data_IF_567926100105
#
_entry.id   IF_567926100105
#
_cell.length_a   1.000
_cell.length_b   1.000
_cell.length_c   1.000
_cell.angle_alpha   90.00
_cell.angle_beta   90.00
_cell.angle_gamma   90.00
#
_symmetry.space_group_name_H-M   'P 1'
#
loop_
_entity.id
_entity.type
_entity.pdbx_description
1 polymer ?
#
# COMPACT_ATOMS: atom_id res chain seq x y z
N UNK A 1 23.00 41.62 54.77
CA UNK A 1 24.80 41.65 54.80
C UNK A 1 25.10 40.48 55.75
N UNK A 2 25.28 38.87 55.20
CA UNK A 2 25.35 37.77 55.11
C UNK A 2 27.28 37.50 56.02
N UNK A 3 27.21 37.99 57.39
CA UNK A 3 28.45 37.92 57.81
C UNK A 3 29.21 36.80 57.87
N UNK A 4 30.09 36.32 56.58
CA UNK A 4 30.88 34.85 56.09
C UNK A 4 32.23 34.59 57.28
N UNK A 5 31.74 34.12 58.78
CA UNK A 5 32.62 34.25 59.80
C UNK A 5 33.33 33.33 60.48
N UNK A 6 33.46 32.42 59.33
CA UNK A 6 34.33 31.54 59.49
C UNK A 6 35.18 30.68 58.71
N UNK A 7 36.91 30.48 58.42
CA UNK A 7 37.50 30.10 57.82
C UNK A 7 37.00 28.68 56.76
N UNK A 8 36.05 27.44 58.04
CA UNK A 8 35.60 26.81 57.44
C UNK A 8 34.50 27.09 56.63
N UNK A 9 33.83 27.93 56.82
CA UNK A 9 32.70 28.10 55.72
C UNK A 9 33.05 28.61 54.29
N UNK A 10 34.04 29.37 53.89
CA UNK A 10 35.00 29.52 52.72
C UNK A 10 35.59 28.53 51.94
N UNK A 11 35.95 27.57 53.19
CA UNK A 11 36.38 26.06 52.64
C UNK A 11 35.37 25.24 51.58
N UNK A 12 34.07 25.38 52.18
CA UNK A 12 33.04 24.57 52.18
C UNK A 12 32.45 24.97 50.52
N UNK A 13 31.91 26.33 50.45
CA UNK A 13 31.86 27.25 49.60
C UNK A 13 32.49 27.15 48.33
N UNK A 14 33.84 27.26 48.99
CA UNK A 14 34.73 26.94 47.88
C UNK A 14 34.97 25.24 46.95
N UNK A 15 34.52 24.66 47.91
CA UNK A 15 34.50 23.11 47.63
C UNK A 15 33.28 22.40 46.86
N UNK A 16 31.83 23.15 47.22
CA UNK A 16 31.34 23.62 46.35
C UNK A 16 30.58 24.18 45.13
N UNK A 17 31.50 25.19 45.07
CA UNK A 17 31.43 25.91 43.92
C UNK A 17 32.48 24.80 42.90
N UNK A 18 33.84 24.52 43.00
CA UNK A 18 34.57 23.51 42.58
C UNK A 18 33.60 22.43 41.89
N UNK A 19 32.83 21.62 42.74
CA UNK A 19 31.86 20.70 42.25
C UNK A 19 31.23 20.96 41.37
N UNK A 20 30.57 22.45 41.48
CA UNK A 20 29.74 22.67 40.46
C UNK A 20 30.02 23.22 38.95
N UNK A 21 31.65 23.63 39.45
CA UNK A 21 32.49 24.13 37.94
C UNK A 21 32.60 22.80 37.23
N UNK A 22 32.88 21.59 37.77
CA UNK A 22 33.61 20.36 37.19
C UNK A 22 32.34 19.59 36.34
N UNK A 23 31.09 19.49 37.60
CA UNK A 23 29.54 18.92 36.75
C UNK A 23 29.30 19.85 35.46
N UNK A 24 29.38 21.23 35.55
CA UNK A 24 28.83 21.98 34.27
C UNK A 24 30.11 21.46 33.07
N UNK A 25 31.37 21.44 33.63
CA UNK A 25 32.50 21.28 32.74
C UNK A 25 32.54 19.77 32.08
N UNK A 26 31.67 18.86 32.66
CA UNK A 26 31.56 17.75 32.63
C UNK A 26 30.41 17.33 31.54
N UNK A 27 29.10 18.34 31.84
CA UNK A 27 28.02 18.45 30.94
C UNK A 27 28.47 18.78 29.57
N UNK A 28 28.86 19.95 29.80
CA UNK A 28 29.28 20.78 28.09
C UNK A 28 30.09 19.83 27.44
N UNK A 29 30.98 19.36 28.15
CA UNK A 29 32.62 18.60 27.52
C UNK A 29 31.39 17.37 26.75
N UNK A 30 30.34 16.67 27.46
CA UNK A 30 29.56 15.39 27.25
C UNK A 30 28.80 16.13 25.82
N UNK A 31 28.65 17.48 26.36
CA UNK A 31 27.11 17.67 24.63
C UNK A 31 28.12 17.94 23.67
N UNK A 32 29.19 19.11 23.38
CA UNK A 32 30.03 19.08 22.68
C UNK A 32 30.34 17.66 22.11
N UNK A 33 30.41 16.80 22.77
CA UNK A 33 31.12 15.31 22.56
C UNK A 33 29.70 15.16 20.92
N UNK A 34 28.81 15.01 22.07
CA UNK A 34 27.69 14.42 21.19
C UNK A 34 26.75 15.71 20.13
N UNK A 35 27.67 17.09 19.87
CA UNK A 35 27.30 17.53 19.13
C UNK A 35 27.66 17.81 17.97
N UNK A 36 29.34 17.67 18.04
CA UNK A 36 30.46 17.89 17.00
C UNK A 36 31.00 16.34 16.88
N UNK A 37 31.48 15.99 17.75
CA UNK A 37 32.09 14.79 17.19
C UNK A 37 31.06 13.20 16.57
N UNK A 38 30.31 13.45 17.19
CA UNK A 38 29.08 11.95 17.11
C UNK A 38 27.83 12.73 15.93
N UNK A 39 28.32 14.06 15.89
CA UNK A 39 26.86 14.85 14.72
C UNK A 39 26.34 13.78 13.93
N UNK A 40 27.61 13.46 12.87
CA UNK A 40 27.49 12.39 11.60
C UNK A 40 26.61 11.37 11.83
N UNK A 41 26.78 10.32 12.80
CA UNK A 41 26.31 8.90 13.36
C UNK A 41 24.86 9.29 13.92
N UNK A 42 24.49 10.92 14.65
CA UNK A 42 23.40 10.92 14.93
C UNK A 42 22.12 11.54 13.60
N UNK A 43 22.81 12.08 13.11
CA UNK A 43 21.88 12.81 11.91
C UNK A 43 21.77 11.96 10.72
N UNK A 44 22.98 10.82 10.41
CA UNK A 44 22.37 9.95 9.75
C UNK A 44 21.31 8.77 10.14
N UNK A 45 21.38 8.70 11.33
CA UNK A 45 20.68 7.61 12.01
C UNK A 45 19.15 8.21 12.36
N UNK A 46 19.02 9.97 12.72
CA UNK A 46 17.78 10.53 12.28
C UNK A 46 17.06 10.64 10.75
N UNK A 47 17.58 10.83 9.83
CA UNK A 47 17.24 10.95 8.20
C UNK A 47 16.69 9.46 8.14
N UNK A 48 17.81 8.31 8.18
CA UNK A 48 17.22 7.01 8.01
C UNK A 48 16.35 6.94 8.63
N UNK A 49 15.48 7.01 9.89
CA UNK A 49 14.40 7.10 10.33
C UNK A 49 13.45 8.03 10.26
N UNK A 50 13.95 8.97 9.71
CA UNK A 50 12.58 10.19 8.64
C UNK A 50 11.64 9.47 7.19
N UNK A 51 13.33 9.23 6.88
CA UNK A 51 13.19 8.16 5.55
C UNK A 51 11.86 7.23 5.10
N UNK A 52 10.90 7.05 4.36
CA UNK A 52 10.19 5.86 4.44
C UNK A 52 9.91 5.57 2.78
N UNK A 53 9.94 4.01 2.76
CA UNK A 53 9.64 4.06 1.05
C UNK A 53 8.37 2.83 0.98
N UNK A 54 7.70 4.04 0.13
CA UNK A 54 6.22 3.48 0.01
C UNK A 54 6.52 3.16 -1.61
N UNK A 55 5.99 1.88 -1.39
CA UNK A 55 5.58 1.35 -2.68
C UNK A 55 4.60 1.64 -3.58
N UNK A 56 5.22 1.99 -5.00
CA UNK A 56 3.52 2.40 -5.59
C UNK A 56 3.65 1.21 -6.97
N UNK A 57 2.32 1.52 -7.40
CA UNK A 57 1.71 -0.44 -8.28
C UNK A 57 1.63 0.92 -9.46
N UNK A 58 1.56 0.37 -10.48
CA UNK A 58 1.19 0.40 -12.03
C UNK A 58 -0.36 -0.35 -12.18
N UNK A 59 -0.65 -0.16 -13.37
CA UNK A 59 -1.55 -1.15 -14.08
C UNK A 59 -1.21 -2.23 -14.30
N UNK A 60 -2.07 -3.68 -14.62
CA UNK A 60 -1.36 -5.01 -14.85
C UNK A 60 -1.69 -4.85 -16.23
N UNK A 61 -0.74 -5.34 -17.08
CA UNK A 61 -1.00 -5.54 -18.55
C UNK A 61 -2.37 -5.93 -19.21
N UNK A 62 -2.34 -5.68 -20.41
CA UNK A 62 -3.92 -5.60 -20.92
C UNK A 62 -4.14 -7.45 -21.82
N UNK A 63 -5.49 -7.84 -21.45
CA UNK A 63 -5.66 -9.11 -21.93
C UNK A 63 -6.36 -8.60 -23.50
N UNK A 64 -5.53 -8.78 -24.94
CA UNK A 64 -6.45 -8.78 -26.37
C UNK A 64 -6.46 -9.72 -26.80
N UNK A 65 -7.61 -10.17 -27.51
CA UNK A 65 -7.90 -11.15 -28.58
C UNK A 65 -6.68 -10.74 -29.90
N UNK A 66 -6.99 -11.46 -31.08
CA UNK A 66 -5.72 -11.38 -31.98
C UNK A 66 -6.29 -10.72 -32.62
N UNK A 67 -6.96 -9.42 -32.91
CA UNK A 67 -7.30 -8.25 -33.28
C UNK A 67 -7.21 -6.91 -32.26
N UNK A 68 -6.86 -6.97 -31.39
CA UNK A 68 -7.00 -6.21 -30.08
C UNK A 68 -7.94 -5.93 -29.44
N UNK A 69 -9.35 -6.14 -30.02
CA UNK A 69 -10.41 -6.21 -28.89
C UNK A 69 -9.94 -6.42 -27.73
N UNK A 70 -10.24 -5.60 -26.51
CA UNK A 70 -9.83 -5.75 -25.17
C UNK A 70 -10.75 -6.96 -24.36
N UNK A 71 -10.35 -7.91 -24.14
CA UNK A 71 -10.57 -9.17 -23.07
C UNK A 71 -10.72 -9.07 -21.85
N UNK A 72 -9.89 -8.28 -21.17
CA UNK A 72 -9.70 -8.27 -20.04
C UNK A 72 -8.79 -6.79 -19.83
N UNK A 73 -9.38 -6.06 -18.89
CA UNK A 73 -8.76 -4.29 -18.87
C UNK A 73 -8.84 -4.36 -16.99
N UNK A 74 -8.37 -2.96 -16.82
CA UNK A 74 -8.12 -2.24 -15.20
C UNK A 74 -9.12 -1.22 -15.60
N UNK A 75 -10.05 -1.19 -14.60
CA UNK A 75 -10.45 -0.53 -13.64
C UNK A 75 -10.45 0.61 -13.08
N UNK A 76 -10.52 1.69 -13.20
CA UNK A 76 -9.62 2.11 -12.16
C UNK A 76 -10.94 2.76 -11.33
N UNK A 77 -10.28 2.22 -9.67
CA UNK A 77 -11.24 2.43 -8.39
C UNK A 77 -10.73 2.92 -7.43
N UNK A 78 -11.82 3.01 -6.20
CA UNK A 78 -10.34 3.60 -5.08
C UNK A 78 -10.75 2.41 -3.73
N UNK A 79 -9.23 2.48 -3.03
CA UNK A 79 -9.58 1.60 -2.10
C UNK A 79 -9.36 3.06 -1.04
N UNK A 80 -10.51 2.35 0.23
CA UNK A 80 -10.50 3.49 1.97
C UNK A 80 -9.47 2.78 2.54
N UNK A 81 -8.72 3.65 2.72
CA UNK A 81 -7.30 3.42 4.18
C UNK A 81 -7.84 4.37 5.60
N UNK A 82 -7.45 3.81 6.69
CA UNK A 82 -7.79 4.43 8.34
C UNK A 82 -6.34 4.57 8.71
N UNK A 83 -6.10 5.64 9.26
CA UNK A 83 -4.78 5.65 10.29
C UNK A 83 -5.22 5.47 11.21
N UNK A 84 -4.90 4.44 12.42
CA UNK A 84 -5.85 3.94 13.73
C UNK A 84 -5.69 5.16 14.43
N UNK A 85 -4.43 5.67 14.53
CA UNK A 85 -3.86 6.84 15.48
C UNK A 85 -5.05 8.15 15.31
N UNK A 86 -5.30 8.17 14.33
CA UNK A 86 -6.19 9.50 13.80
C UNK A 86 -7.64 9.28 13.92
N UNK A 87 -8.06 8.35 14.09
CA UNK A 87 -9.10 8.10 14.90
C UNK A 87 -9.64 8.52 16.25
N UNK A 88 -10.75 9.21 15.86
CA UNK A 88 -11.10 10.29 17.75
C UNK A 88 -12.52 8.85 18.15
N UNK A 89 -12.74 8.42 16.89
CA UNK A 89 -14.16 7.50 17.44
C UNK A 89 -14.51 6.72 16.63
N UNK A 90 -13.20 5.39 16.81
CA UNK A 90 -13.59 3.96 15.69
C UNK A 90 -14.91 4.19 15.47
N UNK A 91 -15.62 3.36 16.33
CA UNK A 91 -17.24 3.09 16.09
C UNK A 91 -17.98 3.53 15.17
N UNK A 92 -17.98 5.09 16.12
CA UNK A 92 -19.14 6.34 15.10
C UNK A 92 -18.50 6.52 13.86
N UNK A 93 -17.21 6.55 13.59
CA UNK A 93 -17.11 6.79 12.53
C UNK A 93 -17.09 5.37 11.32
N UNK A 94 -17.20 4.45 11.98
CA UNK A 94 -17.09 3.52 11.11
C UNK A 94 -18.69 3.15 11.25
N UNK A 95 -19.45 3.70 11.77
CA UNK A 95 -21.20 3.52 11.43
C UNK A 95 -21.31 4.46 10.08
N UNK A 96 -20.46 6.02 10.83
CA UNK A 96 -21.03 6.73 9.40
C UNK A 96 -20.43 6.03 7.89
N UNK A 97 -19.26 5.71 7.96
CA UNK A 97 -18.29 5.04 6.45
C UNK A 97 -18.90 3.68 6.34
N UNK A 98 -20.00 2.91 7.45
CA UNK A 98 -20.96 1.68 6.79
C UNK A 98 -21.68 1.86 6.09
N UNK A 99 -22.60 3.04 6.06
CA UNK A 99 -23.43 3.95 5.83
C UNK A 99 -23.08 4.21 3.93
N UNK A 100 -21.83 5.43 3.78
CA UNK A 100 -21.52 5.60 2.95
C UNK A 100 -20.87 5.03 1.77
N UNK A 101 -20.03 3.69 2.10
CA UNK A 101 -19.46 2.50 1.29
C UNK A 101 -20.45 1.70 1.11
N UNK A 102 -21.57 1.21 1.83
CA UNK A 102 -22.79 0.64 1.40
C UNK A 102 -22.02 -0.85 2.20
N UNK A 103 -20.68 -1.22 3.28
CA UNK A 103 -20.27 -2.63 3.83
C UNK A 103 -21.02 -2.33 5.03
N UNK A 104 -21.29 -2.96 5.48
CA UNK A 104 -21.53 -3.69 6.73
C UNK A 104 -20.66 -3.12 8.11
N UNK A 105 -20.89 -2.58 9.31
CA UNK A 105 -19.93 -2.37 10.01
C UNK A 105 -19.25 -4.02 10.62
N UNK A 106 -19.34 -4.75 10.89
CA UNK A 106 -19.16 -6.35 11.08
C UNK A 106 -17.78 -6.29 9.84
N UNK A 107 -17.91 -6.43 8.50
CA UNK A 107 -17.28 -6.74 7.54
C UNK A 107 -16.02 -5.59 7.71
N UNK A 108 -16.39 -4.51 7.81
CA UNK A 108 -15.32 -2.74 8.15
C UNK A 108 -14.74 -3.56 9.01
N UNK A 109 -15.75 -3.97 10.22
CA UNK A 109 -13.84 -4.37 11.40
C UNK A 109 -13.53 -5.52 11.20
N UNK A 110 -13.79 -6.77 10.48
CA UNK A 110 -13.30 -7.54 9.97
C UNK A 110 -11.85 -7.37 9.09
N UNK A 111 -12.15 -6.39 8.08
CA UNK A 111 -10.93 -5.74 7.29
C UNK A 111 -9.87 -5.46 7.99
N UNK A 112 -10.69 -4.21 8.67
CA UNK A 112 -9.39 -3.43 9.91
C UNK A 112 -8.48 -4.47 10.40
N UNK A 113 -9.36 -5.39 11.17
CA UNK A 113 -8.63 -6.22 11.73
C UNK A 113 -7.51 -7.12 10.61
N UNK A 114 -7.65 -7.91 9.94
CA UNK A 114 -7.16 -8.18 8.88
C UNK A 114 -5.76 -7.38 8.64
N UNK A 115 -5.82 -5.93 8.16
CA UNK A 115 -5.05 -5.37 6.98
C UNK A 115 -4.50 -4.67 8.28
N UNK A 116 -4.73 -5.02 9.47
CA UNK A 116 -4.00 -4.02 11.08
C UNK A 116 -2.85 -4.52 10.37
N UNK A 117 -1.90 -2.86 11.08
CA UNK A 117 -0.31 -3.35 10.22
C UNK A 117 0.51 -2.40 11.34
N UNK A 118 -0.44 -1.38 12.25
CA UNK A 118 0.22 -0.72 13.18
C UNK A 118 -0.48 0.48 13.92
N UNK A 119 -0.78 1.30 14.38
CA UNK A 119 -1.22 2.21 15.14
C UNK A 119 -1.06 3.70 13.81
N UNK A 120 0.10 3.61 13.58
CA UNK A 120 0.36 4.88 12.80
C UNK A 120 0.35 4.29 10.88
N UNK A 121 -0.26 3.44 10.71
CA UNK A 121 -0.01 2.79 9.31
C UNK A 121 -1.23 3.01 8.44
N UNK A 122 -1.42 3.06 7.28
CA UNK A 122 -2.82 2.80 6.73
C UNK A 122 -3.38 1.37 6.68
N UNK A 123 -4.62 1.42 6.94
CA UNK A 123 -5.30 0.01 7.47
C UNK A 123 -6.39 0.43 6.36
N UNK A 124 -6.52 -0.51 4.92
CA UNK A 124 -7.31 -0.92 4.04
C UNK A 124 -8.44 -1.35 4.55
N UNK A 125 -9.72 -0.53 4.57
CA UNK A 125 -11.33 -0.93 5.53
C UNK A 125 -12.13 -1.49 3.95
N UNK A 126 -12.15 -0.11 3.07
CA UNK A 126 -12.97 -0.91 1.72
C UNK A 126 -12.12 -0.53 0.55
N UNK A 127 -12.86 -1.28 -0.23
CA UNK A 127 -12.10 -1.34 -1.95
C UNK A 127 -12.90 -1.15 -2.50
N UNK A 128 -12.73 -1.15 -3.81
CA UNK A 128 -13.42 -0.91 -5.31
C UNK A 128 -14.59 0.68 -4.58
N UNK A 129 -14.59 1.20 -4.26
CA UNK A 129 -15.50 2.54 -4.29
C UNK A 129 -15.77 3.07 -5.50
N UNK A 130 -16.62 4.04 -5.60
CA UNK A 130 -17.35 4.29 -6.67
C UNK A 130 -16.53 5.74 -6.39
N UNK A 131 -16.38 6.53 -7.88
CA UNK A 131 -16.13 8.16 -7.32
C UNK A 131 -17.32 9.05 -6.64
N UNK A 132 -18.53 8.58 -6.89
CA UNK A 132 -19.52 8.69 -5.74
C UNK A 132 -19.22 9.17 -4.27
N UNK A 133 -19.10 7.65 -3.79
CA UNK A 133 -18.66 7.42 -2.28
C UNK A 133 -17.38 7.89 -1.98
N UNK A 134 -16.09 8.81 -3.02
CA UNK A 134 -15.21 8.81 -2.48
C UNK A 134 -15.54 10.27 -2.31
N UNK A 135 -16.56 10.97 -2.93
CA UNK A 135 -16.97 13.05 -2.91
C UNK A 135 -18.00 12.36 -1.92
N UNK A 136 -18.48 11.85 -1.44
CA UNK A 136 -19.27 11.54 -0.10
C UNK A 136 -18.29 11.96 1.21
N UNK A 137 -16.76 11.08 1.25
CA UNK A 137 -16.32 10.81 2.29
C UNK A 137 -15.66 12.00 2.08
N UNK A 138 -15.20 12.98 0.79
CA UNK A 138 -14.27 14.12 0.99
C UNK A 138 -15.45 15.50 1.49
N UNK A 139 -16.66 15.21 1.00
CA UNK A 139 -17.66 16.36 1.42
C UNK A 139 -17.45 16.29 2.97
N UNK A 140 -17.33 15.33 3.58
CA UNK A 140 -17.18 14.81 5.68
C UNK A 140 -15.67 14.80 5.80
N UNK A 141 -15.37 15.47 5.11
CA UNK A 141 -13.72 15.06 5.69
C UNK A 141 -13.12 15.34 6.94
N UNK A 142 -14.32 16.61 7.52
CA UNK A 142 -13.98 16.54 8.68
C UNK A 142 -14.05 16.03 10.06
N UNK A 143 -15.25 15.34 9.58
CA UNK A 143 -15.43 14.10 10.48
C UNK A 143 -15.14 13.04 10.65
N UNK A 144 -14.51 12.60 9.73
CA UNK A 144 -13.12 11.39 8.91
C UNK A 144 -12.11 12.06 9.36
N UNK A 145 -11.48 12.20 10.51
CA UNK A 145 -9.78 12.65 10.78
C UNK A 145 -9.02 11.05 10.80
N UNK A 146 -8.14 10.76 9.73
CA UNK A 146 -7.42 9.57 9.38
C UNK A 146 -7.65 8.73 8.55
N UNK A 147 -9.16 9.52 7.58
CA UNK A 147 -9.24 8.38 6.73
C UNK A 147 -8.81 8.85 5.62
N UNK A 148 -8.61 7.69 4.29
CA UNK A 148 -7.62 8.69 3.62
C UNK A 148 -8.43 7.58 1.80
N UNK A 149 -7.96 7.79 0.91
CA UNK A 149 -8.18 7.25 -0.25
C UNK A 149 -7.01 7.05 -1.03
N UNK A 150 -6.70 5.64 -1.50
CA UNK A 150 -5.48 5.86 -2.77
C UNK A 150 -6.98 5.42 -4.02
N UNK A 151 -6.00 5.59 -4.80
CA UNK A 151 -6.26 5.10 -6.74
C UNK A 151 -6.17 3.86 -6.68
N UNK A 152 -6.84 2.79 -6.89
CA UNK A 152 -6.67 1.40 -7.38
C UNK A 152 -7.06 0.82 -8.24
N UNK A 153 -6.98 -0.16 -9.06
CA UNK A 153 -7.28 -0.74 -10.01
C UNK A 153 -8.10 -2.41 -10.22
N UNK A 154 -9.44 -2.11 -10.41
CA UNK A 154 -9.96 -3.06 -10.41
C UNK A 154 -9.47 -4.18 -11.79
N UNK A 155 -9.57 -5.65 -11.60
CA UNK A 155 -9.57 -6.43 -12.90
C UNK A 155 -10.69 -6.65 -13.63
N UNK A 156 -11.32 -6.29 -14.58
CA UNK A 156 -12.93 -6.58 -15.12
C UNK A 156 -12.35 -7.37 -16.66
N UNK A 157 -13.38 -8.37 -16.45
CA UNK A 157 -13.30 -9.23 -17.65
C UNK A 157 -14.63 -9.13 -18.59
N UNK A 158 -13.70 -9.26 -19.79
CA UNK A 158 -15.65 -8.57 -20.94
C UNK A 158 -16.58 -9.36 -20.64
N UNK A 159 -17.38 -9.21 -20.77
CA UNK A 159 -18.93 -9.74 -20.29
C UNK A 159 -18.76 -11.22 -21.20
N UNK A 160 -18.32 -11.12 -22.40
CA UNK A 160 -18.20 -12.16 -24.10
C UNK A 160 -17.65 -13.10 -23.04
N UNK A 161 -16.61 -13.11 -22.37
CA UNK A 161 -15.57 -13.89 -21.85
C UNK A 161 -16.17 -14.51 -20.22
N UNK A 162 -17.48 -14.08 -19.41
CA UNK A 162 -18.06 -14.49 -18.21
C UNK A 162 -17.46 -16.20 -17.85
N UNK A 163 -17.69 -16.58 -19.06
CA UNK A 163 -18.07 -18.44 -18.55
C UNK A 163 -16.28 -18.85 -19.50
N UNK A 164 -15.77 -17.72 -19.77
CA UNK A 164 -14.48 -18.35 -20.32
C UNK A 164 -13.45 -18.55 -19.12
N UNK A 165 -13.23 -19.91 -18.84
CA UNK A 165 -12.56 -20.74 -17.41
C UNK A 165 -10.96 -20.73 -17.98
N UNK A 166 -10.62 -20.30 -19.40
CA UNK A 166 -9.45 -20.80 -20.00
C UNK A 166 -8.57 -18.94 -19.53
N UNK A 167 -9.19 -17.44 -19.23
CA UNK A 167 -9.00 -16.84 -18.62
C UNK A 167 -8.15 -16.63 -17.30
N UNK A 168 -9.07 -17.61 -16.33
CA UNK A 168 -8.59 -17.93 -15.01
C UNK A 168 -9.16 -16.57 -14.05
N UNK A 169 -8.35 -16.13 -13.56
CA UNK A 169 -9.14 -14.92 -12.14
C UNK A 169 -7.81 -14.69 -11.01
N UNK A 170 -7.92 -13.45 -10.63
CA UNK A 170 -7.28 -12.91 -9.82
C UNK A 170 -7.46 -13.64 -8.48
N UNK A 171 -6.50 -13.90 -7.48
CA UNK A 171 -6.42 -14.33 -5.70
C UNK A 171 -5.98 -12.80 -5.09
N UNK A 172 -6.32 -12.88 -4.11
CA UNK A 172 -5.80 -11.79 -2.98
C UNK A 172 -4.62 -12.51 -2.50
N UNK A 173 -3.03 -12.43 -2.44
CA UNK A 173 -2.07 -13.44 -1.39
C UNK A 173 -2.15 -13.15 -0.15
N UNK A 174 -2.57 -14.17 0.62
CA UNK A 174 -2.96 -14.68 2.00
C UNK A 174 -1.11 -14.57 2.29
N UNK A 175 -0.66 -14.37 3.73
CA UNK A 175 0.68 -14.57 4.54
C UNK A 175 1.26 -15.63 4.20
N UNK A 176 0.35 -16.87 4.00
CA UNK A 176 1.01 -18.49 4.61
C UNK A 176 1.21 -18.79 3.09
N UNK A 177 0.60 -18.10 1.85
CA UNK A 177 1.48 -18.34 0.71
C UNK A 177 2.38 -17.81 0.19
N UNK A 178 2.43 -16.65 0.39
CA UNK A 178 3.99 -15.89 0.00
C UNK A 178 5.44 -16.94 -0.18
N UNK A 179 5.44 -17.46 1.12
CA UNK A 179 6.48 -18.69 1.15
C UNK A 179 6.41 -19.28 -0.27
N UNK A 180 5.55 -19.76 -0.36
CA UNK A 180 5.42 -20.74 -2.13
C UNK A 180 5.40 -19.84 -3.07
N UNK A 181 5.30 -18.77 -3.27
CA UNK A 181 5.70 -17.79 -4.50
C UNK A 181 6.99 -17.36 -5.08
N UNK A 182 7.24 -17.13 -6.04
CA UNK A 182 8.52 -16.86 -6.73
C UNK A 182 9.20 -15.54 -5.92
N UNK A 183 10.19 -15.81 -5.25
CA UNK A 183 10.72 -14.61 -4.53
C UNK A 183 11.26 -13.31 -4.69
N UNK A 184 11.45 -13.58 -6.15
CA UNK A 184 12.17 -12.45 -7.11
C UNK A 184 10.86 -11.61 -7.17
N UNK A 185 9.97 -11.93 -7.25
CA UNK A 185 8.17 -10.97 -7.33
C UNK A 185 7.82 -10.46 -6.38
N UNK A 186 8.69 -10.43 -4.70
CA UNK A 186 8.19 -9.66 -3.78
C UNK A 186 6.80 -9.41 -3.30
N UNK A 187 6.12 -10.55 -3.78
CA UNK A 187 4.63 -10.61 -2.94
C UNK A 187 4.48 -10.00 -1.48
N UNK A 188 3.25 -9.30 -1.20
CA UNK A 188 3.06 -8.85 -0.30
C UNK A 188 1.52 -9.15 0.30
N UNK A 189 1.50 -9.47 1.45
CA UNK A 189 0.40 -9.86 1.81
C UNK A 189 -0.83 -8.71 1.66
N UNK A 190 -1.98 -8.79 0.93
CA UNK A 190 -3.26 -8.14 0.04
C UNK A 190 -2.98 -7.71 -1.52
N UNK A 191 -1.97 -8.21 -2.25
CA UNK A 191 -1.93 -7.90 -3.59
C UNK A 191 -2.30 -8.96 -3.91
N UNK A 192 -3.18 -8.69 -5.53
CA UNK A 192 -3.39 -9.62 -6.45
C UNK A 192 -2.50 -10.44 -6.96
N UNK A 193 -2.88 -11.73 -7.59
CA UNK A 193 -1.73 -12.56 -8.43
C UNK A 193 -3.04 -13.34 -8.70
N UNK A 194 -2.55 -13.99 -10.15
CA UNK A 194 -2.88 -14.97 -11.25
C UNK A 194 -2.69 -15.77 -10.17
N UNK A 195 -4.34 -16.35 -10.45
CA UNK A 195 -4.80 -17.49 -9.47
C UNK A 195 -4.46 -19.04 -10.36
N UNK A 196 -5.34 -18.65 -11.58
CA UNK A 196 -5.38 -19.97 -12.69
C UNK A 196 -5.65 -19.26 -13.92
N UNK A 197 -5.85 -20.10 -15.05
CA UNK A 197 -5.92 -19.83 -16.21
C UNK A 197 -4.60 -19.17 -16.84
N UNK A 198 -4.54 -18.33 -17.78
CA UNK A 198 -3.64 -17.38 -18.55
C UNK A 198 -3.39 -16.25 -17.76
N UNK A 199 -4.09 -15.96 -16.92
CA UNK A 199 -3.57 -14.88 -15.67
C UNK A 199 -2.45 -15.55 -14.72
N UNK A 200 -2.54 -16.81 -14.21
CA UNK A 200 -1.42 -17.40 -13.71
C UNK A 200 0.04 -17.73 -14.74
N UNK A 201 -0.60 -18.48 -15.81
CA UNK A 201 0.26 -18.89 -16.69
C UNK A 201 1.17 -17.92 -17.13
N UNK A 202 0.75 -16.58 -17.27
CA UNK A 202 1.70 -15.22 -17.86
C UNK A 202 1.55 -14.24 -16.72
N UNK A 203 1.70 -14.33 -15.42
CA UNK A 203 1.71 -13.70 -14.37
C UNK A 203 3.08 -13.02 -14.35
N UNK A 204 3.93 -13.32 -14.77
CA UNK A 204 4.98 -12.69 -15.22
C UNK A 204 5.20 -11.44 -15.99
N UNK A 205 4.43 -11.60 -16.72
CA UNK A 205 4.23 -10.86 -17.99
C UNK A 205 3.22 -9.83 -17.98
N UNK A 206 2.07 -10.36 -17.45
CA UNK A 206 1.12 -9.56 -17.43
C UNK A 206 1.27 -8.56 -15.50
N UNK A 207 2.06 -9.25 -14.83
CA UNK A 207 1.83 -7.92 -13.63
C UNK A 207 3.34 -6.68 -13.97
N UNK A 208 2.74 -5.66 -13.47
CA UNK A 208 3.71 -4.58 -13.45
C UNK A 208 4.98 -5.01 -12.47
N UNK A 209 5.41 -4.06 -12.62
CA UNK A 209 6.95 -3.53 -11.60
C UNK A 209 6.81 -2.80 -10.97
N UNK A 210 7.12 -2.88 -10.01
CA UNK A 210 6.71 -2.02 -8.62
C UNK A 210 7.75 -0.86 -8.56
N UNK A 211 7.34 0.55 -8.05
CA UNK A 211 7.90 1.87 -7.53
C UNK A 211 8.47 1.37 -6.55
N UNK A 212 9.25 3.08 -6.23
CA UNK A 212 9.35 3.36 -4.51
C UNK A 212 9.18 4.97 -4.77
N UNK A 213 8.27 5.51 -4.21
CA UNK A 213 8.63 6.50 -3.80
C UNK A 213 9.04 6.66 -2.05
N UNK A 214 9.98 7.53 -2.09
CA UNK A 214 10.63 8.15 -0.54
C UNK A 214 10.08 9.24 -0.22
N UNK A 215 9.38 9.23 0.85
CA UNK A 215 9.02 10.35 1.91
C UNK A 215 9.47 10.75 3.01
N UNK A 216 9.26 11.58 3.61
CA UNK A 216 9.74 12.33 4.69
C UNK A 216 8.91 11.92 6.03
N UNK A 217 9.11 11.41 7.02
CA UNK A 217 7.97 11.04 7.56
C UNK A 217 8.45 12.06 9.20
N UNK A 218 7.20 12.52 10.08
CA UNK A 218 7.58 13.25 11.19
C UNK A 218 7.75 11.70 11.87
N UNK A 219 7.93 11.79 13.61
CA UNK A 219 8.01 11.27 14.79
C UNK A 219 6.93 10.33 14.48
N UNK A 220 5.52 10.66 14.39
CA UNK A 220 4.44 10.23 14.35
C UNK A 220 4.24 8.95 13.26
N UNK A 221 5.18 9.16 11.70
CA UNK A 221 4.69 8.65 10.69
C UNK A 221 4.33 9.29 9.76
N UNK A 222 3.68 10.63 10.17
CA UNK A 222 2.90 11.48 9.08
C UNK A 222 4.16 12.07 8.12
N UNK A 223 3.58 11.71 6.36
CA UNK A 223 3.78 12.41 5.44
C UNK A 223 4.65 14.14 5.42
N UNK A 224 5.83 14.55 5.69
CA UNK A 224 5.82 15.70 5.47
C UNK A 224 6.46 16.31 4.54
N UNK A 225 7.15 15.40 3.53
CA UNK A 225 7.50 15.95 2.11
C UNK A 225 7.84 14.64 1.43
N UNK A 226 8.25 14.74 -0.06
CA UNK A 226 8.23 13.61 -0.67
C UNK A 226 9.51 14.57 -1.47
N UNK A 227 10.25 13.14 -0.97
CA UNK A 227 11.46 13.60 -1.97
C UNK A 227 11.77 12.89 -3.56
N UNK A 228 11.77 13.46 -4.29
CA UNK A 228 11.37 13.35 -5.62
C UNK A 228 12.56 12.53 -6.66
N UNK A 229 14.11 13.11 -5.72
CA UNK A 229 15.33 12.81 -6.54
C UNK A 229 15.36 11.28 -6.34
N UNK A 230 14.96 10.22 -5.56
CA UNK A 230 15.10 9.16 -5.95
C UNK A 230 14.52 8.43 -5.89
N UNK A 231 13.01 8.09 -6.59
CA UNK A 231 12.07 7.84 -6.62
C UNK A 231 12.40 6.65 -7.82
N UNK A 232 11.72 5.28 -7.62
CA UNK A 232 12.11 4.40 -8.80
C UNK A 232 10.65 4.46 -9.61
N UNK A 233 10.32 4.70 -10.57
CA UNK A 233 8.75 4.55 -11.20
C UNK A 233 8.82 3.36 -11.56
N UNK A 234 6.92 3.44 -10.97
CA UNK A 234 6.19 1.71 -11.27
C UNK A 234 6.15 1.57 -12.65
N UNK A 235 6.42 0.37 -13.50
CA UNK A 235 5.73 0.49 -14.87
C UNK A 235 4.81 -0.70 -15.09
N UNK A 236 3.48 -0.23 -16.31
CA UNK A 236 2.79 -1.44 -16.03
C UNK A 236 3.28 -2.47 -16.93
N UNK A 237 2.65 -3.58 -16.53
CA UNK A 237 2.46 -4.91 -17.24
C UNK A 237 2.76 -5.01 -18.69
N UNK A 238 3.24 -6.13 -19.35
CA UNK A 238 2.88 -6.04 -20.87
C UNK A 238 1.49 -6.43 -21.03
N UNK A 239 1.12 -6.23 -22.56
CA UNK A 239 -0.09 -6.32 -22.66
C UNK A 239 0.16 -7.63 -23.69
N UNK A 240 -0.78 -8.46 -23.26
CA UNK A 240 -0.69 -10.00 -24.31
C UNK A 240 -2.14 -10.02 -25.04
N UNK A 241 -1.38 -10.44 -26.20
CA UNK A 241 -2.42 -10.40 -27.37
C UNK A 241 -2.52 -12.35 -27.75
N UNK A 242 -3.96 -12.83 -27.76
CA UNK A 242 -4.12 -14.03 -27.35
C UNK A 242 -4.51 -14.47 -28.93
N UNK A 243 -4.22 -15.73 -29.49
CA UNK A 243 -5.03 -16.38 -30.55
C UNK A 243 -6.33 -16.40 -30.81
N UNK A 244 -7.30 -15.88 -29.80
CA UNK A 244 -8.57 -15.83 -29.50
C UNK A 244 -9.06 -14.84 -30.20
N UNK A 245 -10.43 -15.81 -30.94
CA UNK A 245 -11.23 -14.40 -31.68
C UNK A 245 -12.30 -14.17 -30.92
N UNK A 246 -12.53 -12.99 -30.41
CA UNK A 246 -13.81 -12.38 -29.40
C UNK A 246 -15.16 -12.56 -30.09
N UNK A 247 -15.64 -12.48 -31.24
CA UNK A 247 -16.08 -12.76 -32.12
C UNK A 247 -16.63 -14.08 -32.33
N UNK A 248 -16.10 -14.79 -32.31
CA UNK A 248 -16.12 -16.72 -32.16
C UNK A 248 -16.47 -16.85 -31.43
N UNK A 249 -15.89 -16.59 -29.90
CA UNK A 249 -16.13 -16.47 -28.86
C UNK A 249 -17.84 -16.40 -28.48
N UNK A 250 -17.95 -15.36 -28.85
CA UNK A 250 -19.44 -14.96 -28.33
C UNK A 250 -20.20 -15.48 -29.47
N UNK A 251 -19.69 -16.07 -30.48
CA UNK A 251 -20.51 -17.39 -31.23
C UNK A 251 -21.18 -18.26 -30.81
N UNK A 252 -19.94 -18.84 -30.26
CA UNK A 252 -19.86 -20.09 -29.43
C UNK A 252 -20.86 -20.35 -28.10
N UNK A 253 -20.58 -19.06 -27.24
CA UNK A 253 -21.15 -19.29 -26.08
C UNK A 253 -22.58 -18.82 -26.31
N UNK A 254 -22.91 -18.73 -27.30
CA UNK A 254 -24.69 -18.31 -27.90
C UNK A 254 -24.79 -19.82 -28.51
N UNK A 255 -24.59 -20.40 -29.11
CA UNK A 255 -25.08 -21.87 -29.19
C UNK A 255 -24.88 -22.52 -28.03
N UNK A 256 -24.38 -22.88 -27.28
CA UNK A 256 -24.04 -22.99 -25.86
C UNK A 256 -25.37 -23.10 -24.70
N UNK A 257 -26.14 -21.86 -25.29
CA UNK A 257 -27.07 -21.10 -24.19
C UNK A 257 -27.94 -22.27 -24.10
N UNK A 258 -28.05 -22.68 -22.57
CA UNK A 258 -29.22 -23.53 -21.91
C UNK A 258 -28.63 -25.08 -22.47
N UNK A 259 -27.58 -25.07 -22.76
CA UNK A 259 -26.68 -26.35 -23.06
C UNK A 259 -25.49 -26.95 -22.21
N UNK A 260 -25.49 -28.20 -21.70
CA UNK A 260 -24.19 -28.53 -21.19
C UNK A 260 -22.96 -28.81 -22.72
N UNK A 261 -22.27 -28.77 -22.60
CA UNK A 261 -20.83 -28.95 -23.26
C UNK A 261 -19.62 -28.00 -23.35
N UNK A 262 -19.10 -28.52 -24.35
CA UNK A 262 -17.61 -27.34 -24.92
C UNK A 262 -18.18 -27.23 -26.35
N UNK A 263 -17.23 -26.23 -26.86
CA UNK A 263 -17.03 -25.61 -28.24
C UNK A 263 -15.01 -25.52 -28.47
N UNK A 264 -14.72 -25.55 -28.93
CA UNK A 264 -13.09 -25.86 -29.59
C UNK A 264 -13.17 -25.51 -31.15
N UNK A 265 -12.27 -24.48 -31.09
CA UNK A 265 -12.78 -24.17 -32.72
C UNK A 265 -10.75 -23.62 -32.65
N UNK A 266 -10.20 -24.36 -33.68
CA UNK A 266 -8.53 -24.89 -33.95
C UNK A 266 -8.39 -24.37 -35.28
N UNK A 267 -7.76 -23.70 -35.87
CA UNK A 267 -6.78 -23.10 -36.96
C UNK A 267 -6.22 -24.58 -37.73
N UNK A 268 -6.37 -25.28 -38.52
CA UNK A 268 -5.90 -27.13 -39.17
C UNK A 268 -4.44 -26.75 -39.83
N UNK A 269 -3.68 -25.55 -39.80
CA UNK A 269 -2.78 -25.01 -40.75
C UNK A 269 -2.08 -24.36 -39.59
N UNK A 270 -2.42 -23.32 -38.45
CA UNK A 270 -1.06 -23.37 -37.50
C UNK A 270 -1.48 -23.93 -35.58
N UNK A 271 -2.56 -24.34 -35.75
CA UNK A 271 -2.53 -25.09 -34.75
C UNK A 271 -3.34 -24.44 -33.31
N UNK A 272 -3.47 -23.10 -33.88
CA UNK A 272 -4.61 -21.57 -32.96
C UNK A 272 -5.43 -22.06 -32.71
N UNK A 273 -6.12 -21.80 -31.65
CA UNK A 273 -6.92 -22.04 -30.76
C UNK A 273 -8.24 -20.81 -30.43
#
# INVERSE_FOLDING_TARGET
MLKIENKADIFHYRALLFILCFALFSLLSRYFYLQVIDYDRHFSKSQINSVKALTTYAPRGLILDRYGEILVDNYPTYILTVTPYELRDKEQEFVKLSSIVGIDIEELNKRYKKYYRGPFLPTTVAKNLTFEQISQIEEMRLDFPGVQYDRSDERIYSSILNDAHFLGYLKEVDRDTIPKLDKNLLYRAGELIGWQGIEKQYEKELRFSKGVDYIEVDTYGREIFRLDSNNIPAFPGNDLSLTIDANLQRYSRNILEGKKGSVLVSNVNTGEI
#
